data_IF_314010517923
#
_entry.id   IF_314010517923
#
_cell.length_a   1.000
_cell.length_b   1.000
_cell.length_c   1.000
_cell.angle_alpha   90.00
_cell.angle_beta   90.00
_cell.angle_gamma   90.00
#
_symmetry.space_group_name_H-M   'P 1'
#
loop_
_entity.id
_entity.type
_entity.pdbx_description
1 polymer ?
#
# COMPACT_ATOMS: atom_id res chain seq x y z
N UNK A 1 -20.61 -8.39 -5.59
CA UNK A 1 -19.01 -9.21 -5.33
C UNK A 1 -19.25 -9.86 -4.23
N UNK A 2 -18.70 -11.29 -4.03
CA UNK A 2 -18.38 -11.97 -2.96
C UNK A 2 -16.84 -11.57 -2.82
N UNK A 3 -16.74 -10.72 -1.67
CA UNK A 3 -15.26 -10.51 -1.24
C UNK A 3 -14.64 -12.52 -0.96
N UNK A 4 -13.21 -12.39 -1.11
CA UNK A 4 -11.98 -13.50 -0.66
C UNK A 4 -12.43 -13.48 0.91
N UNK A 5 -12.81 -14.44 1.75
CA UNK A 5 -13.19 -14.97 2.51
C UNK A 5 -12.48 -15.48 3.38
N UNK A 6 -12.12 -16.69 2.30
CA UNK A 6 -11.21 -18.32 3.30
C UNK A 6 -10.13 -17.66 2.97
N UNK A 7 -9.20 -19.04 3.64
CA UNK A 7 -7.70 -19.20 4.05
C UNK A 7 -7.34 -19.36 3.10
N UNK A 8 -5.68 -19.45 2.54
CA UNK A 8 -5.01 -20.34 1.23
C UNK A 8 -5.17 -21.34 1.79
N UNK A 9 -4.64 -22.74 1.19
CA UNK A 9 -5.12 -23.51 1.28
C UNK A 9 -3.28 -24.27 2.22
N UNK A 10 -2.65 -23.14 1.98
CA UNK A 10 -1.03 -23.14 2.92
C UNK A 10 -1.23 -22.69 4.16
N UNK A 11 -2.28 -22.40 4.87
CA UNK A 11 -1.97 -21.82 5.67
C UNK A 11 -1.36 -21.94 7.60
N UNK A 12 -1.75 -23.43 7.45
CA UNK A 12 -1.35 -24.00 8.15
C UNK A 12 -0.04 -24.07 8.44
N UNK A 13 0.93 -23.92 7.37
CA UNK A 13 2.28 -24.02 6.85
C UNK A 13 3.00 -22.41 7.34
N UNK A 14 2.59 -21.65 7.33
CA UNK A 14 3.10 -19.95 7.75
C UNK A 14 3.67 -19.94 9.05
N UNK A 15 4.36 -18.55 9.31
CA UNK A 15 4.90 -18.40 10.51
C UNK A 15 3.75 -17.64 11.30
N UNK A 16 3.78 -17.79 12.68
CA UNK A 16 2.59 -16.87 13.39
C UNK A 16 2.45 -16.05 12.91
N UNK A 17 3.60 -15.11 12.97
CA UNK A 17 3.38 -13.70 12.44
C UNK A 17 2.85 -13.46 11.11
N UNK A 18 2.79 -14.28 10.08
CA UNK A 18 2.45 -14.50 8.73
C UNK A 18 0.94 -14.72 8.74
N UNK A 19 0.47 -15.99 9.64
CA UNK A 19 -0.91 -16.15 9.77
C UNK A 19 -1.94 -15.01 10.81
N UNK A 20 -0.94 -14.46 11.42
CA UNK A 20 -1.95 -12.76 12.30
C UNK A 20 -1.93 -11.98 10.78
N UNK A 21 -1.26 -11.62 9.99
CA UNK A 21 -1.53 -11.05 9.56
C UNK A 21 -2.39 -11.25 7.94
N UNK A 22 -2.84 -12.48 7.57
CA UNK A 22 -4.01 -13.24 7.33
C UNK A 22 -5.19 -12.93 7.87
N UNK A 23 -5.15 -13.18 9.21
CA UNK A 23 -6.37 -12.91 10.04
C UNK A 23 -6.27 -11.77 10.53
N UNK A 24 -5.88 -10.67 10.25
CA UNK A 24 -5.73 -8.92 10.29
C UNK A 24 -6.59 -8.51 9.39
N UNK A 25 -6.26 -9.38 8.01
CA UNK A 25 -7.33 -8.82 6.66
C UNK A 25 -8.09 -9.37 6.75
N UNK A 26 -8.65 -10.71 6.68
CA UNK A 26 -9.42 -11.72 6.87
C UNK A 26 -10.81 -11.23 7.90
N UNK A 27 -10.59 -10.43 8.68
CA UNK A 27 -11.26 -10.02 9.80
C UNK A 27 -11.71 -8.42 8.94
N UNK A 28 -11.51 -7.87 8.07
CA UNK A 28 -11.88 -6.47 7.31
C UNK A 28 -12.37 -7.16 6.44
N UNK A 29 -12.38 -8.12 5.83
CA UNK A 29 -12.99 -9.29 4.49
C UNK A 29 -14.51 -9.68 5.00
N UNK A 30 -14.38 -10.56 6.48
CA UNK A 30 -15.39 -10.60 7.32
C UNK A 30 -16.12 -9.53 7.45
N UNK A 31 -15.79 -8.64 7.21
CA UNK A 31 -16.51 -7.01 8.03
C UNK A 31 -17.35 -6.34 6.96
N UNK A 32 -17.02 -7.33 5.93
CA UNK A 32 -17.33 -6.57 4.55
C UNK A 32 -16.38 -5.23 3.86
N UNK A 33 -15.05 -4.91 4.24
CA UNK A 33 -14.41 -4.51 3.81
C UNK A 33 -13.64 -4.79 2.51
N UNK A 34 -13.67 -3.97 1.21
CA UNK A 34 -12.52 -4.46 0.28
C UNK A 34 -11.11 -4.00 0.35
N UNK A 35 -10.16 -4.18 0.03
CA UNK A 35 -9.31 -4.28 0.27
C UNK A 35 -8.50 -4.11 -1.74
N UNK A 36 -7.40 -3.05 -1.35
CA UNK A 36 -6.99 -2.18 -2.49
C UNK A 36 -5.78 -2.70 -2.74
N UNK A 37 -4.72 -3.46 -3.14
CA UNK A 37 -3.42 -3.73 -3.38
C UNK A 37 -2.36 -2.22 -4.49
N UNK A 38 -1.63 -2.00 -3.73
CA UNK A 38 -0.93 -0.97 -4.95
C UNK A 38 0.85 -1.27 -4.71
N UNK A 39 1.29 -0.65 -6.03
CA UNK A 39 2.78 -1.04 -6.09
C UNK A 39 3.71 0.06 -6.15
N UNK A 40 3.10 1.45 -6.02
CA UNK A 40 3.48 2.86 -5.93
C UNK A 40 3.04 3.68 -5.28
N UNK A 41 3.47 5.06 -5.26
CA UNK A 41 2.84 6.29 -4.48
C UNK A 41 1.99 7.09 -4.84
N UNK A 42 1.62 6.75 -6.14
CA UNK A 42 1.29 7.76 -7.48
C UNK A 42 -0.36 7.02 -7.75
N UNK A 43 -0.93 5.82 -7.46
CA UNK A 43 -1.65 5.60 -7.72
C UNK A 43 -2.79 6.62 -6.06
N UNK A 44 -3.63 7.02 -6.40
CA UNK A 44 -4.66 8.09 -5.60
C UNK A 44 -5.03 7.61 -4.62
N UNK A 45 -4.58 6.97 -3.52
CA UNK A 45 -5.58 5.99 -2.70
C UNK A 45 -6.63 6.26 -1.84
N UNK A 46 -6.94 8.03 -2.18
CA UNK A 46 -8.30 8.72 -1.61
C UNK A 46 -9.43 8.22 -2.69
N UNK A 47 -9.15 7.53 -3.83
CA UNK A 47 -10.65 6.64 -4.82
C UNK A 47 -10.90 5.99 -4.15
N UNK A 48 -10.19 4.55 -3.94
CA UNK A 48 -10.72 3.21 -3.38
C UNK A 48 -10.88 3.56 -2.16
N UNK A 49 -10.46 4.59 -1.18
CA UNK A 49 -10.74 4.80 0.32
C UNK A 49 -12.43 5.76 -0.12
N UNK A 50 -12.65 6.18 -0.62
CA UNK A 50 -14.21 7.13 -0.81
C UNK A 50 -14.75 5.96 -1.26
N UNK A 51 -15.02 5.09 -1.59
CA UNK A 51 -15.15 3.91 -2.08
C UNK A 51 -15.07 2.48 -0.83
N UNK A 52 -14.66 2.81 0.33
CA UNK A 52 -15.15 2.17 2.19
C UNK A 52 -13.88 1.36 1.89
N UNK A 53 -13.08 1.33 0.32
CA UNK A 53 -11.91 -0.01 0.49
C UNK A 53 -10.41 0.36 1.81
N UNK A 54 -10.19 -0.48 1.99
CA UNK A 54 -8.74 -0.21 2.60
C UNK A 54 -7.51 -0.75 1.59
N UNK A 55 -6.35 0.47 1.93
CA UNK A 55 -5.21 0.28 0.73
C UNK A 55 -3.92 -0.50 1.54
N UNK A 56 -3.63 -0.96 0.59
CA UNK A 56 -2.34 -1.60 1.12
C UNK A 56 -1.07 -1.60 0.07
N UNK A 57 0.00 -1.26 0.82
CA UNK A 57 1.76 -1.11 -0.10
C UNK A 57 1.81 -3.23 -0.24
N UNK A 58 1.63 -3.76 -1.33
CA UNK A 58 2.35 -4.81 -2.02
C UNK A 58 4.11 -5.04 -2.47
N UNK A 59 4.54 -4.02 -2.32
CA UNK A 59 5.91 -3.96 -2.67
C UNK A 59 6.61 -5.45 -1.25
N UNK A 60 7.33 -5.96 -1.67
CA UNK A 60 8.24 -7.09 -1.17
C UNK A 60 9.53 -6.63 -1.16
N UNK A 61 9.92 -7.24 0.28
CA UNK A 61 11.88 -6.97 0.56
C UNK A 61 12.13 -8.50 1.08
N UNK A 62 11.67 -9.28 0.82
CA UNK A 62 12.21 -10.99 0.91
C UNK A 62 12.36 -11.93 0.02
N UNK A 63 13.95 -12.41 0.02
CA UNK A 63 13.75 -13.32 -1.35
C UNK A 63 13.16 -14.22 -1.08
N UNK A 64 12.52 -14.92 -0.37
CA UNK A 64 11.65 -15.97 -0.19
C UNK A 64 11.19 -16.47 -1.61
N UNK A 65 10.77 -15.48 -1.88
CA UNK A 65 9.91 -16.24 -3.78
C UNK A 65 10.38 -15.69 -4.97
N UNK A 66 11.88 -15.00 -4.84
CA UNK A 66 12.39 -14.20 -5.84
C UNK A 66 12.71 -16.30 -6.98
N UNK A 67 12.93 -17.15 -6.22
CA UNK A 67 13.01 -18.39 -7.49
C UNK A 67 11.96 -18.79 -8.29
N UNK A 68 10.58 -18.97 -7.54
CA UNK A 68 9.14 -19.05 -8.00
C UNK A 68 8.87 -17.81 -8.76
N UNK A 69 9.25 -16.44 -8.71
CA UNK A 69 9.40 -15.73 -9.63
C UNK A 69 10.03 -15.69 -11.32
N UNK A 70 11.17 -16.26 -10.86
CA UNK A 70 11.98 -16.58 -11.88
C UNK A 70 11.83 -17.63 -12.87
N UNK A 71 10.78 -18.40 -12.60
CA UNK A 71 10.22 -19.08 -13.55
C UNK A 71 9.27 -18.63 -14.57
N UNK A 72 8.72 -16.95 -14.31
CA UNK A 72 8.08 -16.66 -15.19
C UNK A 72 9.07 -15.10 -15.58
N UNK A 73 9.54 -14.83 -15.05
CA UNK A 73 10.07 -13.47 -15.11
C UNK A 73 11.82 -13.58 -15.03
N UNK A 74 12.90 -12.64 -15.77
CA UNK A 74 14.21 -12.71 -15.92
C UNK A 74 14.68 -12.39 -15.19
N UNK A 75 15.94 -13.14 -14.70
CA UNK A 75 16.86 -12.91 -13.46
C UNK A 75 17.34 -11.75 -13.17
N UNK A 76 17.60 -11.41 -13.85
CA UNK A 76 18.43 -9.75 -14.25
C UNK A 76 17.12 -8.70 -14.18
N UNK A 77 15.95 -8.89 -13.61
CA UNK A 77 14.66 -8.15 -12.91
C UNK A 77 15.40 -7.72 -11.47
N UNK A 78 14.34 -6.32 -11.27
CA UNK A 78 14.93 -5.60 -10.06
C UNK A 78 13.74 -7.00 -8.92
N UNK A 79 14.78 -7.13 -7.96
CA UNK A 79 14.59 -8.13 -6.67
C UNK A 79 13.22 -7.42 -6.60
N UNK A 80 12.59 -6.20 -6.14
CA UNK A 80 11.70 -5.81 -5.51
C UNK A 80 10.33 -6.37 -6.64
N UNK A 81 10.58 -6.53 -7.64
CA UNK A 81 9.53 -7.12 -8.59
C UNK A 81 9.66 -8.33 -8.47
N UNK A 82 10.49 -9.34 -8.45
CA UNK A 82 10.53 -10.50 -8.58
C UNK A 82 10.13 -10.87 -7.05
N UNK A 83 10.30 -10.38 -6.02
CA UNK A 83 9.43 -11.05 -4.64
C UNK A 83 8.36 -10.75 -4.54
N UNK A 84 7.88 -9.21 -5.11
CA UNK A 84 6.33 -8.91 -5.21
C UNK A 84 5.43 -9.84 -5.79
N UNK A 85 5.99 -10.09 -7.16
CA UNK A 85 5.39 -11.41 -7.88
C UNK A 85 5.66 -12.81 -7.45
N UNK A 86 6.48 -13.32 -7.31
CA UNK A 86 6.20 -14.46 -6.33
C UNK A 86 5.61 -14.44 -5.36
N UNK A 87 5.22 -13.57 -4.33
CA UNK A 87 4.90 -13.52 -3.42
C UNK A 87 3.20 -13.52 -3.57
N UNK A 88 2.59 -12.98 -5.10
CA UNK A 88 1.28 -13.19 -5.38
C UNK A 88 1.21 -14.39 -6.44
N UNK A 89 1.94 -15.28 -6.73
CA UNK A 89 1.94 -15.86 -7.53
C UNK A 89 1.65 -17.20 -6.01
N UNK A 90 2.34 -17.17 -5.44
CA UNK A 90 2.67 -18.26 -4.67
C UNK A 90 1.23 -18.17 -2.99
N UNK A 91 0.50 -17.11 -3.43
CA UNK A 91 -0.57 -17.34 -2.47
C UNK A 91 0.30 -16.81 -0.97
N UNK A 92 1.56 -16.43 -1.14
CA UNK A 92 2.23 -16.48 0.60
C UNK A 92 2.04 -14.96 0.92
N UNK A 93 1.56 -13.60 -0.20
CA UNK A 93 1.42 -12.62 0.59
C UNK A 93 0.15 -12.14 1.26
N UNK A 94 -0.21 -12.36 2.38
CA UNK A 94 -1.65 -12.22 2.80
C UNK A 94 -2.78 -11.32 2.26
N UNK A 95 -1.46 -10.27 1.89
CA UNK A 95 -2.11 -8.75 1.41
C UNK A 95 -2.72 -8.79 -0.05
N UNK A 96 -1.95 -9.41 -0.80
CA UNK A 96 -1.91 -9.70 -2.61
C UNK A 96 -3.30 -10.40 -2.13
N UNK A 97 -3.20 -11.51 -1.52
CA UNK A 97 -3.99 -13.03 -1.49
C UNK A 97 -5.45 -12.14 -1.36
N UNK A 98 -5.84 -11.38 -0.35
CA UNK A 98 -7.22 -10.99 -0.32
C UNK A 98 -7.71 -9.60 -1.00
N UNK A 99 -6.48 -9.13 -1.45
CA UNK A 99 -6.88 -7.67 -2.89
C UNK A 99 -7.97 -7.86 -3.39
N UNK A 100 -8.88 -7.19 -3.67
CA UNK A 100 -10.01 -7.73 -4.62
C UNK A 100 -10.00 -6.75 -5.77
N UNK A 101 -8.96 -5.69 -5.96
CA UNK A 101 -8.13 -5.29 -6.87
C UNK A 101 -6.55 -5.15 -6.45
N UNK A 102 -5.93 -5.09 -7.41
CA UNK A 102 -4.57 -4.48 -7.72
C UNK A 102 -4.53 -3.16 -8.63
N UNK A 103 -3.94 -2.29 -7.67
CA UNK A 103 -3.70 -1.28 -8.83
C UNK A 103 -2.01 -0.78 -8.95
N UNK A 104 -1.66 -1.41 -10.70
CA UNK A 104 -0.44 -0.95 -10.94
C UNK A 104 -0.23 0.45 -11.90
N UNK A 105 1.06 1.02 -11.72
CA UNK A 105 1.14 2.17 -13.12
C UNK A 105 2.42 1.99 -13.72
N UNK A 106 2.61 2.48 -15.19
CA UNK A 106 3.09 2.26 -16.53
C UNK A 106 4.56 3.29 -15.59
N UNK A 107 5.15 2.69 -14.64
CA UNK A 107 6.56 3.37 -13.55
C UNK A 107 7.64 3.25 -14.39
N UNK A 108 8.04 1.91 -13.87
CA UNK A 108 9.31 1.20 -14.94
C UNK A 108 8.83 0.14 -15.97
N UNK A 109 9.38 -0.10 -16.69
CA UNK A 109 9.36 -1.27 -17.59
C UNK A 109 9.01 -2.80 -16.64
N UNK A 110 9.79 -3.12 -15.93
CA UNK A 110 9.85 -4.64 -15.17
C UNK A 110 8.17 -4.41 -14.51
N UNK A 111 8.29 -3.21 -13.82
CA UNK A 111 6.76 -3.34 -13.12
C UNK A 111 5.38 -3.56 -14.57
N UNK A 112 5.83 -2.74 -15.44
CA UNK A 112 5.01 -2.27 -16.47
C UNK A 112 4.57 -3.81 -17.23
N UNK A 113 5.34 -4.53 -17.28
CA UNK A 113 5.27 -5.85 -17.93
C UNK A 113 5.24 -6.91 -17.11
N UNK A 114 5.40 -6.72 -15.42
CA UNK A 114 4.65 -7.56 -14.58
C UNK A 114 3.71 -7.55 -14.48
N UNK A 115 2.57 -6.56 -14.50
CA UNK A 115 1.54 -6.30 -14.42
C UNK A 115 0.36 -7.18 -15.63
N UNK A 116 1.21 -7.37 -16.32
CA UNK A 116 0.83 -7.75 -17.54
C UNK A 116 0.53 -9.74 -17.09
N UNK A 117 1.42 -10.19 -16.55
CA UNK A 117 1.71 -11.54 -16.07
C UNK A 117 0.92 -11.75 -15.09
N UNK A 118 0.72 -10.93 -13.80
CA UNK A 118 -0.13 -10.58 -12.39
C UNK A 118 -1.54 -11.00 -12.90
N UNK A 119 -1.89 -9.82 -13.68
CA UNK A 119 -3.11 -9.51 -14.24
C UNK A 119 -3.95 -11.40 -14.38
N UNK A 120 -3.31 -12.25 -15.19
CA UNK A 120 -3.94 -13.78 -15.13
C UNK A 120 -4.15 -14.45 -14.08
N UNK A 121 -3.88 -14.39 -12.73
CA UNK A 121 -4.72 -14.70 -11.56
C UNK A 121 -5.40 -13.69 -10.45
N UNK A 122 -4.74 -12.21 -10.89
CA UNK A 122 -5.51 -11.13 -10.10
C UNK A 122 -6.01 -10.12 -10.85
N UNK A 123 -7.38 -9.32 -10.52
CA UNK A 123 -8.10 -8.12 -10.89
C UNK A 123 -6.92 -7.36 -10.96
N UNK A 124 -5.94 -7.00 -12.23
CA UNK A 124 -5.39 -5.30 -11.94
C UNK A 124 -6.02 -4.69 -13.12
N UNK A 125 -5.67 -3.34 -12.44
CA UNK A 125 -5.80 -2.22 -13.10
C UNK A 125 -4.65 -1.36 -13.23
N UNK A 126 -4.42 -0.78 -14.56
CA UNK A 126 -2.97 -0.68 -14.72
C UNK A 126 -3.05 1.15 -15.36
N UNK A 127 -2.89 2.48 -14.44
CA UNK A 127 -2.78 3.50 -14.60
C UNK A 127 -1.24 3.83 -15.98
N UNK A 128 -1.67 4.51 -16.63
CA UNK A 128 -0.69 5.13 -17.37
C UNK A 128 -0.06 6.70 -16.95
N UNK A 129 0.88 6.49 -16.14
CA UNK A 129 1.97 7.56 -15.40
C UNK A 129 2.32 8.19 -16.83
N UNK A 130 2.31 9.79 -16.81
CA UNK A 130 3.34 10.56 -17.34
C UNK A 130 4.41 10.67 -17.33
N UNK A 131 5.09 10.32 -18.62
CA UNK A 131 6.69 10.31 -17.87
C UNK A 131 7.48 12.19 -18.06
N UNK A 132 6.09 13.12 -17.95
CA UNK A 132 6.41 14.47 -17.70
C UNK A 132 5.35 15.15 -16.90
N UNK A 133 5.90 16.30 -16.61
CA UNK A 133 4.45 16.79 -15.19
C UNK A 133 4.67 17.99 -15.08
N UNK A 134 4.87 18.99 -16.79
CA UNK A 134 5.39 20.09 -17.22
C UNK A 134 4.30 20.32 -18.09
N UNK A 135 3.94 19.67 -19.07
CA UNK A 135 2.60 20.06 -20.39
C UNK A 135 1.97 19.55 -19.78
N UNK A 136 0.60 20.54 -20.60
CA UNK A 136 -1.29 20.11 -20.41
C UNK A 136 -1.14 18.60 -20.39
N UNK A 137 -0.71 18.18 -21.94
CA UNK A 137 -0.67 17.34 -22.75
C UNK A 137 -0.89 15.87 -21.22
N UNK A 138 0.11 15.86 -20.61
CA UNK A 138 0.49 14.97 -19.86
C UNK A 138 -0.33 14.94 -18.56
N UNK A 139 -0.25 16.11 -17.95
CA UNK A 139 -1.70 16.67 -16.60
C UNK A 139 -3.16 16.29 -17.30
N UNK A 140 -3.33 16.10 -18.79
CA UNK A 140 -4.87 15.37 -19.09
C UNK A 140 -4.93 14.47 -19.07
N UNK A 141 -3.76 13.63 -19.64
CA UNK A 141 -3.55 12.12 -19.78
C UNK A 141 -3.63 11.69 -18.06
N UNK A 142 -3.01 12.25 -17.07
CA UNK A 142 -3.13 12.20 -15.73
C UNK A 142 -4.28 12.27 -14.98
N UNK A 143 -5.20 13.48 -15.25
CA UNK A 143 -6.53 13.56 -15.04
C UNK A 143 -7.33 12.16 -15.37
N UNK A 144 -7.08 11.62 -16.67
CA UNK A 144 -8.45 11.11 -17.77
C UNK A 144 -7.76 9.18 -16.86
N UNK A 145 -6.46 9.69 -16.54
CA UNK A 145 -6.20 7.65 -15.35
C UNK A 145 -7.15 7.89 -14.71
N UNK A 146 -6.95 8.89 -13.47
CA UNK A 146 -7.61 8.90 -12.20
C UNK A 146 -9.21 8.73 -12.43
N UNK A 147 -9.70 9.27 -13.53
CA UNK A 147 -11.53 9.16 -13.75
C UNK A 147 -11.35 7.55 -13.93
N UNK A 148 -10.70 7.18 -14.82
CA UNK A 148 -10.99 5.65 -15.19
C UNK A 148 -10.58 4.84 -14.07
N UNK A 149 -9.53 5.38 -12.84
CA UNK A 149 -9.65 4.43 -11.52
C UNK A 149 -10.37 4.16 -11.05
N UNK A 150 -11.39 5.84 -10.70
CA UNK A 150 -12.63 5.91 -10.05
C UNK A 150 -13.53 4.68 -10.89
N UNK A 151 -13.64 4.83 -12.14
CA UNK A 151 -15.24 4.26 -12.81
C UNK A 151 -14.58 3.04 -12.20
N UNK A 152 -13.56 2.72 -12.98
CA UNK A 152 -13.12 0.45 -12.54
C UNK A 152 -13.54 0.33 -10.97
N UNK A 153 -13.24 1.61 -9.89
CA UNK A 153 -13.31 1.01 -8.86
C UNK A 153 -15.19 1.29 -8.16
N UNK A 154 -15.26 2.43 -8.86
CA UNK A 154 -17.65 2.25 -8.67
C UNK A 154 -17.69 0.95 -9.38
N UNK A 155 -17.42 0.44 -10.61
CA UNK A 155 -18.19 -0.83 -10.75
C UNK A 155 -17.59 -1.83 -10.48
N UNK A 156 -16.42 -2.02 -9.94
CA UNK A 156 -16.07 -3.42 -8.83
C UNK A 156 -16.62 -3.71 -7.85
N UNK A 157 -16.95 -2.14 -6.57
CA UNK A 157 -17.30 -2.67 -5.68
C UNK A 157 -18.90 -1.33 -5.40
N UNK A 158 -19.82 -1.46 -6.53
CA UNK A 158 -20.69 -1.82 -6.92
C UNK A 158 -21.60 -0.19 -6.45
N UNK A 159 -21.21 0.71 -6.43
CA UNK A 159 -21.80 2.31 -5.59
C UNK A 159 -20.65 2.93 -6.44
N UNK A 160 -21.55 3.98 -6.31
CA UNK A 160 -20.77 5.48 -7.18
C UNK A 160 -19.84 6.00 -5.96
N UNK A 161 -18.98 6.77 -6.13
CA UNK A 161 -18.09 7.43 -5.21
C UNK A 161 -18.52 8.86 -5.04
N UNK A 162 -19.09 9.56 -4.11
CA UNK A 162 -19.50 10.94 -3.91
C UNK A 162 -18.54 11.76 -3.85
N UNK A 163 -18.64 12.83 -4.08
CA UNK A 163 -18.04 14.42 -3.90
C UNK A 163 -17.29 13.89 -2.42
N UNK A 164 -18.50 14.17 -1.33
CA UNK A 164 -18.27 14.42 0.16
C UNK A 164 -17.11 13.09 0.40
N UNK A 165 -17.58 11.57 0.02
CA UNK A 165 -16.41 10.92 0.55
C UNK A 165 -15.47 10.82 -0.28
N UNK A 166 -15.03 11.32 -1.01
CA UNK A 166 -14.03 11.60 -1.65
C UNK A 166 -13.51 12.62 -0.75
N UNK A 167 -13.57 13.87 -0.56
CA UNK A 167 -13.05 14.91 0.04
C UNK A 167 -13.07 14.59 1.29
N UNK A 168 -13.69 13.74 2.33
CA UNK A 168 -13.48 12.91 3.57
C UNK A 168 -12.30 12.06 3.19
N UNK A 169 -12.09 11.33 2.50
CA UNK A 169 -11.19 10.61 2.49
C UNK A 169 -9.65 11.76 2.14
N UNK A 170 -9.38 12.35 1.21
CA UNK A 170 -8.26 13.32 1.15
C UNK A 170 -8.04 14.00 2.16
N UNK A 171 -8.87 14.77 2.88
CA UNK A 171 -8.96 15.27 4.09
C UNK A 171 -7.73 13.99 5.28
N UNK A 172 -8.81 13.29 4.99
CA UNK A 172 -8.05 11.69 6.46
C UNK A 172 -6.58 11.63 5.82
N UNK A 173 -6.26 11.10 4.40
CA UNK A 173 -4.88 11.16 3.98
C UNK A 173 -3.75 12.30 3.97
N UNK A 174 -4.01 13.42 3.66
CA UNK A 174 -3.81 14.51 4.40
C UNK A 174 -3.22 14.91 6.08
N UNK A 175 -4.05 14.47 6.34
CA UNK A 175 -3.84 13.63 7.91
C UNK A 175 -2.56 12.95 8.41
N UNK A 176 -3.18 11.61 7.82
CA UNK A 176 -1.83 10.56 8.14
C UNK A 176 -0.69 11.25 6.94
N UNK A 177 -0.45 11.55 6.25
CA UNK A 177 0.54 12.42 5.49
C UNK A 177 1.66 13.35 6.42
N UNK A 178 0.76 14.25 6.91
CA UNK A 178 1.21 15.15 8.20
C UNK A 178 1.76 14.60 9.60
N UNK A 179 1.14 13.62 9.72
CA UNK A 179 1.89 13.11 11.46
C UNK A 179 2.64 12.15 10.95
N UNK A 180 2.89 11.30 9.52
CA UNK A 180 3.66 10.99 9.27
C UNK A 180 4.98 11.86 8.76
N UNK A 181 4.84 13.19 8.40
CA UNK A 181 5.99 13.78 7.99
C UNK A 181 6.82 14.46 9.29
N UNK A 182 5.72 14.71 9.89
CA UNK A 182 5.83 15.34 11.74
C UNK A 182 6.93 14.29 12.29
N UNK A 183 6.34 12.98 12.42
CA UNK A 183 7.11 11.96 12.83
C UNK A 183 8.32 12.29 12.07
N UNK A 184 9.03 11.62 10.71
CA UNK A 184 10.01 11.44 9.79
C UNK A 184 11.03 12.85 10.34
N UNK A 185 10.41 14.12 10.83
CA UNK A 185 11.09 15.48 11.24
C UNK A 185 12.28 15.31 12.36
N UNK A 186 11.35 14.26 13.23
CA UNK A 186 12.34 14.27 14.72
C UNK A 186 13.87 13.62 13.83
N UNK A 187 14.32 13.07 12.65
CA UNK A 187 15.56 12.93 12.54
C UNK A 187 16.35 14.43 11.89
N UNK A 188 15.91 15.59 12.40
CA UNK A 188 16.69 17.15 11.96
C UNK A 188 17.25 17.42 13.18
N UNK A 189 16.56 16.34 14.46
CA UNK A 189 17.08 17.00 15.76
C UNK A 189 18.69 16.65 16.03
N UNK A 190 19.35 17.45 16.02
CA UNK A 190 20.78 17.56 16.47
C UNK A 190 20.89 17.90 18.38
N UNK A 191 21.51 17.23 19.10
CA UNK A 191 21.62 15.24 18.89
C UNK A 191 21.07 14.54 18.29
N UNK A 192 20.80 13.73 17.28
CA UNK A 192 19.53 12.42 17.25
C UNK A 192 18.86 12.28 18.11
N UNK A 193 17.66 12.20 18.46
CA UNK A 193 16.56 11.91 18.81
C UNK A 193 16.66 10.06 19.19
N UNK A 194 16.78 9.77 17.83
CA UNK A 194 16.09 8.28 17.37
C UNK A 194 17.19 7.87 15.65
N UNK A 195 17.17 7.09 16.22
CA UNK A 195 18.02 6.24 15.01
C UNK A 195 17.29 6.36 13.29
N UNK A 196 18.04 6.11 12.43
CA UNK A 196 17.24 5.86 10.84
C UNK A 196 16.87 4.63 10.72
N UNK A 197 17.07 3.54 11.32
CA UNK A 197 16.98 2.50 11.52
C UNK A 197 14.85 2.49 12.62
N UNK A 198 14.88 3.16 13.55
CA UNK A 198 14.03 3.39 14.14
C UNK A 198 12.58 4.04 13.36
N UNK A 199 13.57 5.31 12.96
CA UNK A 199 12.28 5.69 11.67
C UNK A 199 11.93 4.98 10.95
N UNK A 200 12.55 4.17 10.32
CA UNK A 200 12.36 3.57 9.21
C UNK A 200 10.77 2.57 9.58
N UNK A 201 11.76 1.96 10.88
CA UNK A 201 10.18 0.50 11.27
C UNK A 201 9.50 0.93 11.74
N UNK A 202 9.15 2.78 12.25
CA UNK A 202 7.43 2.83 12.16
C UNK A 202 7.14 3.90 11.26
N UNK A 203 7.88 4.00 10.17
CA UNK A 203 7.22 4.49 9.10
C UNK A 203 6.79 3.50 8.22
N UNK A 204 7.59 2.16 8.20
CA UNK A 204 7.32 1.32 7.33
C UNK A 204 5.68 0.71 7.91
N UNK A 205 6.00 0.60 9.54
CA UNK A 205 5.04 -0.07 10.10
C UNK A 205 3.61 0.30 10.09
N UNK A 206 3.43 1.84 9.85
CA UNK A 206 2.46 2.80 9.46
C UNK A 206 2.12 2.15 7.77
N UNK A 207 2.26 1.64 7.34
CA UNK A 207 2.09 1.28 5.96
C UNK A 207 0.92 0.21 6.30
N UNK A 208 1.06 -0.71 7.28
CA UNK A 208 0.55 -1.90 7.71
C UNK A 208 -0.96 -1.71 8.63
N UNK A 209 -0.97 -0.28 8.87
CA UNK A 209 -1.89 0.24 9.80
C UNK A 209 -3.51 0.12 8.75
N UNK A 210 -4.42 -0.18 9.04
CA UNK A 210 -5.75 -0.12 7.87
C UNK A 210 -6.83 0.84 9.00
N UNK A 211 -6.26 1.06 10.15
CA UNK A 211 -7.30 2.22 11.12
C UNK A 211 -6.14 3.72 10.92
N UNK A 212 -6.80 4.54 10.34
CA UNK A 212 -5.96 5.38 9.84
C UNK A 212 -6.13 6.31 10.82
N UNK A 213 -7.23 6.55 11.75
CA UNK A 213 -7.73 7.52 12.62
C UNK A 213 -6.77 7.32 13.90
N UNK A 214 -7.02 5.57 14.44
CA UNK A 214 -6.10 5.19 15.37
C UNK A 214 -4.55 5.42 14.78
N UNK A 215 -3.76 5.18 14.07
CA UNK A 215 -2.22 5.53 13.63
C UNK A 215 -1.76 7.03 13.66
N UNK A 216 -2.70 8.20 13.00
CA UNK A 216 -2.71 9.50 13.42
C UNK A 216 -2.38 9.62 15.03
N UNK A 217 -3.41 9.45 15.39
CA UNK A 217 -3.41 9.81 17.27
C UNK A 217 -1.65 9.04 17.58
N UNK A 218 -1.63 7.94 17.26
CA UNK A 218 -0.53 7.20 18.06
C UNK A 218 0.95 7.72 17.18
N UNK A 219 0.86 8.46 15.86
CA UNK A 219 1.98 9.01 15.81
C UNK A 219 2.54 10.07 16.29
N UNK A 220 1.23 10.81 16.62
CA UNK A 220 1.49 11.91 16.97
C UNK A 220 1.62 12.47 18.71
N UNK A 221 1.30 11.14 19.22
CA UNK A 221 1.68 11.04 20.32
C UNK A 221 3.00 10.84 20.61
N UNK A 222 3.47 9.37 19.70
CA UNK A 222 4.94 9.49 19.81
C UNK A 222 5.90 10.44 19.34
N UNK A 223 5.13 11.72 18.31
CA UNK A 223 6.38 12.21 17.99
C UNK A 223 6.37 13.73 19.09
N UNK A 224 5.37 13.70 20.23
CA UNK A 224 4.90 14.56 21.17
C UNK A 224 5.65 13.90 22.33
N UNK A 225 6.04 12.80 22.72
CA UNK A 225 6.62 12.70 23.74
C UNK A 225 8.20 12.10 23.27
N UNK A 226 8.79 11.36 22.23
CA UNK A 226 10.36 11.38 21.48
C UNK A 226 10.64 13.21 21.81
N UNK A 227 10.19 14.05 20.95
CA UNK A 227 10.37 15.74 21.20
C UNK A 227 10.87 16.50 22.58
N UNK A 228 9.50 15.75 23.27
CA UNK A 228 9.85 15.82 25.45
C UNK A 228 10.86 15.06 25.71
N UNK A 229 11.17 13.77 25.31
CA UNK A 229 12.51 13.24 26.03
C UNK A 229 13.57 13.69 25.40
N UNK A 230 13.49 14.43 24.03
CA UNK A 230 14.67 14.90 23.55
C UNK A 230 14.82 16.41 24.36
N UNK A 231 13.81 17.33 24.89
CA UNK A 231 14.20 18.21 25.39
C UNK A 231 14.54 18.60 26.94
N UNK A 232 14.51 16.94 27.70
CA UNK A 232 14.67 16.54 28.78
C UNK A 232 15.85 16.30 28.64
N UNK A 233 17.08 16.16 28.10
CA UNK A 233 18.41 16.01 27.03
C UNK A 233 18.64 14.24 27.05
N UNK A 234 17.18 13.14 26.90
CA UNK A 234 17.07 12.10 25.86
C UNK A 234 18.52 12.23 24.69
N UNK A 235 18.97 11.59 24.45
CA UNK A 235 20.05 11.33 23.31
C UNK A 235 19.90 10.14 22.77
N UNK A 236 20.16 10.23 21.16
CA UNK A 236 20.82 8.86 21.09
C UNK A 236 22.56 8.38 21.13
#
# INVERSE_FOLDING_TARGET
MSLITDLPAIFDQFSEARQKGFLTVMDLKERGIPLVGTYCTFMPQEIPMAAGAVVVSLCSTSDETIEEAEKDLPRNLCPLIKSSYGFGKTDKCPYFYFSDLVVGETTCDGKKKMYEYMAEFKPVHVMQLPNSVKDDASRALWKAEMLRLQKTVEERFGHEISEDALRDAIALKNRERRALANFYHLGQLNPPALSGSDILKVVYGATFRFDKEALINELDAMTARVRQQWEEGQRL
#
